data_IF_121297490421
#
_entry.id   IF_121297490421
#
_cell.length_a   1.000
_cell.length_b   1.000
_cell.length_c   1.000
_cell.angle_alpha   90.00
_cell.angle_beta   90.00
_cell.angle_gamma   90.00
#
_symmetry.space_group_name_H-M   'P 1'
#
loop_
_entity.id
_entity.type
_entity.pdbx_description
1 polymer ?
#
# COMPACT_ATOMS: atom_id res chain seq x y z
N UNK A 1 -17.47 -39.93 8.04
CA UNK A 1 -17.23 -38.68 7.90
C UNK A 1 -18.96 -37.94 7.43
N UNK A 2 -19.54 -37.19 7.80
CA UNK A 2 -21.15 -36.68 7.73
C UNK A 2 -21.13 -36.11 5.72
N UNK A 3 -21.96 -36.64 5.28
CA UNK A 3 -22.34 -36.23 3.78
C UNK A 3 -23.09 -35.56 4.22
N UNK A 4 -22.63 -34.48 2.83
CA UNK A 4 -23.56 -33.41 2.59
C UNK A 4 -23.96 -33.64 1.05
N UNK A 5 -25.79 -33.36 0.92
CA UNK A 5 -26.34 -33.79 -0.13
C UNK A 5 -26.88 -32.44 0.03
N UNK A 6 -27.42 -31.95 -1.55
CA UNK A 6 -28.49 -31.49 -1.59
C UNK A 6 -30.02 -31.71 -2.04
N UNK A 7 -30.98 -31.20 -1.53
CA UNK A 7 -32.29 -32.21 -2.37
C UNK A 7 -33.22 -30.77 -3.14
N UNK A 8 -33.38 -30.64 -3.86
CA UNK A 8 -33.65 -29.50 -4.52
C UNK A 8 -35.47 -30.44 -4.86
N UNK A 9 -36.17 -28.73 -4.09
CA UNK A 9 -37.35 -29.03 -3.74
C UNK A 9 -38.46 -28.29 -5.09
N UNK A 10 -39.33 -28.43 -5.05
CA UNK A 10 -40.16 -27.59 -6.29
C UNK A 10 -40.10 -26.09 -5.73
N UNK A 11 -40.29 -24.89 -6.62
CA UNK A 11 -40.11 -23.64 -6.45
C UNK A 11 -41.63 -23.17 -6.11
N UNK A 12 -42.15 -22.96 -4.54
CA UNK A 12 -43.03 -22.34 -3.85
C UNK A 12 -43.42 -20.70 -4.59
N UNK A 13 -44.85 -20.52 -4.52
CA UNK A 13 -45.28 -19.58 -4.97
C UNK A 13 -44.91 -18.26 -3.84
N UNK A 14 -44.66 -18.63 -3.00
CA UNK A 14 -44.48 -16.90 -1.94
C UNK A 14 -42.98 -17.26 -1.21
N UNK A 15 -41.38 -18.21 -1.59
CA UNK A 15 -40.39 -18.53 -0.59
C UNK A 15 -39.56 -17.72 -2.04
N UNK A 16 -38.84 -16.87 -1.70
CA UNK A 16 -37.49 -15.79 -2.81
C UNK A 16 -36.38 -16.93 -2.46
N UNK A 17 -36.36 -17.78 -1.51
CA UNK A 17 -35.23 -18.64 -0.88
C UNK A 17 -34.97 -19.38 -2.07
N UNK A 18 -34.03 -19.87 -2.23
CA UNK A 18 -33.39 -21.17 -3.63
C UNK A 18 -33.82 -22.27 -3.09
N UNK A 19 -34.68 -23.11 -4.01
CA UNK A 19 -35.52 -24.12 -3.87
C UNK A 19 -35.11 -25.59 -3.44
N UNK A 20 -34.01 -25.60 -2.53
CA UNK A 20 -33.63 -26.89 -1.78
C UNK A 20 -33.02 -26.63 -0.72
N UNK A 21 -33.10 -27.56 0.33
CA UNK A 21 -32.76 -28.14 1.59
C UNK A 21 -31.28 -29.12 1.60
N UNK A 22 -30.44 -28.22 2.42
CA UNK A 22 -29.43 -29.15 2.90
C UNK A 22 -29.76 -30.82 3.43
N UNK A 23 -29.23 -31.61 2.96
CA UNK A 23 -29.21 -33.32 3.29
C UNK A 23 -27.64 -33.62 4.28
N UNK A 24 -27.92 -34.05 5.83
CA UNK A 24 -26.62 -34.64 6.48
C UNK A 24 -26.73 -35.34 6.58
N UNK A 25 -26.32 -36.28 6.17
CA UNK A 25 -26.20 -38.00 6.15
C UNK A 25 -24.94 -38.56 7.24
N UNK A 26 -25.11 -39.40 7.84
CA UNK A 26 -23.84 -39.94 8.77
C UNK A 26 -23.16 -39.46 9.51
N UNK A 27 -24.24 -38.43 9.96
CA UNK A 27 -24.36 -37.31 11.35
C UNK A 27 -24.71 -38.07 12.94
N UNK A 28 -23.75 -38.41 13.45
CA UNK A 28 -23.49 -38.95 14.49
C UNK A 28 -24.33 -37.56 15.41
N UNK A 29 -25.54 -37.71 16.71
CA UNK A 29 -26.28 -37.04 16.76
C UNK A 29 -25.20 -36.16 18.14
N UNK A 30 -25.14 -35.20 17.84
CA UNK A 30 -24.34 -34.75 19.28
C UNK A 30 -25.11 -34.41 20.45
N UNK A 31 -24.70 -35.05 21.36
CA UNK A 31 -25.86 -34.75 22.56
C UNK A 31 -25.17 -33.21 23.30
N UNK A 32 -25.83 -32.28 22.46
CA UNK A 32 -25.63 -30.89 23.16
C UNK A 32 -26.06 -30.91 24.66
N UNK A 33 -25.28 -30.45 25.72
CA UNK A 33 -25.38 -30.07 27.19
C UNK A 33 -25.75 -29.05 27.23
N UNK A 34 -27.52 -29.50 27.40
CA UNK A 34 -28.08 -27.76 27.66
C UNK A 34 -28.24 -27.36 29.08
N UNK A 35 -27.45 -26.28 28.93
CA UNK A 35 -27.85 -25.92 30.80
C UNK A 35 -28.93 -25.29 31.08
N UNK A 36 -28.95 -25.15 31.91
CA UNK A 36 -31.10 -24.68 32.22
C UNK A 36 -31.28 -23.01 32.03
N UNK A 37 -30.50 -22.49 31.23
CA UNK A 37 -30.69 -20.93 31.13
C UNK A 37 -30.53 -20.72 29.93
N UNK A 38 -30.41 -22.10 28.71
CA UNK A 38 -30.26 -21.88 27.02
C UNK A 38 -31.84 -21.26 26.35
N UNK A 39 -31.79 -20.67 26.02
CA UNK A 39 -33.31 -20.21 24.96
C UNK A 39 -33.05 -20.97 23.72
N UNK A 40 -34.05 -21.13 22.81
CA UNK A 40 -34.21 -22.26 22.43
C UNK A 40 -33.06 -22.52 21.09
N UNK A 41 -32.27 -23.96 21.88
CA UNK A 41 -31.20 -24.49 21.02
C UNK A 41 -31.33 -24.48 19.87
N UNK A 42 -30.82 -23.65 18.66
CA UNK A 42 -31.27 -23.98 17.27
C UNK A 42 -30.23 -25.33 16.80
N UNK A 43 -30.70 -25.43 16.36
CA UNK A 43 -29.86 -27.19 15.83
C UNK A 43 -28.42 -26.00 15.12
N UNK A 44 -27.58 -26.58 14.97
CA UNK A 44 -26.51 -26.27 14.18
C UNK A 44 -26.26 -26.30 12.85
N UNK A 45 -27.02 -27.50 12.24
CA UNK A 45 -26.76 -27.63 10.67
C UNK A 45 -28.09 -26.74 10.26
N UNK A 46 -29.35 -26.28 11.19
CA UNK A 46 -30.24 -25.55 10.26
C UNK A 46 -29.42 -23.90 10.48
N UNK A 47 -28.38 -23.86 11.28
CA UNK A 47 -27.62 -22.36 11.11
C UNK A 47 -27.11 -22.01 10.35
N UNK A 48 -26.18 -23.54 9.46
CA UNK A 48 -25.31 -24.03 8.86
C UNK A 48 -26.22 -23.69 7.27
N UNK A 49 -27.85 -24.23 7.27
CA UNK A 49 -28.73 -23.98 6.23
C UNK A 49 -28.87 -22.21 5.71
N UNK A 50 -29.28 -21.85 6.82
CA UNK A 50 -29.60 -20.63 6.91
C UNK A 50 -28.91 -19.65 6.31
N UNK A 51 -27.11 -19.52 6.79
CA UNK A 51 -26.04 -19.14 6.12
C UNK A 51 -26.06 -19.38 4.73
N UNK A 52 -25.94 -20.67 4.09
CA UNK A 52 -25.89 -20.73 2.61
C UNK A 52 -27.07 -20.62 1.68
N UNK A 53 -28.13 -19.94 2.51
CA UNK A 53 -29.31 -19.68 2.08
C UNK A 53 -30.24 -21.01 1.77
N UNK A 54 -30.59 -22.21 1.95
CA UNK A 54 -31.01 -23.16 2.25
C UNK A 54 -32.13 -23.39 2.69
N UNK A 55 -33.42 -23.94 2.48
CA UNK A 55 -34.86 -23.72 3.55
C UNK A 55 -34.85 -24.34 4.38
N UNK A 56 -34.09 -25.16 4.82
CA UNK A 56 -34.13 -25.89 6.08
C UNK A 56 -32.44 -26.85 5.71
N UNK A 57 -32.33 -28.13 6.91
CA UNK A 57 -31.25 -29.10 6.96
C UNK A 57 -32.49 -29.97 7.71
N UNK A 58 -31.65 -31.35 6.59
CA UNK A 58 -32.36 -32.57 7.00
C UNK A 58 -31.28 -33.28 7.72
N UNK A 59 -31.20 -34.38 8.97
CA UNK A 59 -30.09 -34.72 9.43
C UNK A 59 -30.24 -36.33 9.54
N UNK A 60 -29.63 -37.33 8.86
CA UNK A 60 -29.80 -38.69 9.09
C UNK A 60 -28.85 -38.89 9.78
N UNK A 61 -28.62 -39.84 11.16
CA UNK A 61 -27.90 -40.94 11.51
C UNK A 61 -27.14 -42.49 10.63
N UNK A 62 -28.23 -42.52 9.55
CA UNK A 62 -27.73 -43.34 8.18
C UNK A 62 -27.90 -43.07 7.12
N UNK A 63 -26.91 -43.19 6.02
CA UNK A 63 -26.90 -42.85 4.89
C UNK A 63 -28.40 -43.47 4.19
N UNK A 64 -28.74 -41.56 3.29
CA UNK A 64 -30.31 -42.19 2.19
C UNK A 64 -29.64 -41.89 1.25
N UNK A 65 -30.01 -42.36 0.48
CA UNK A 65 -29.84 -42.66 -1.50
C UNK A 65 -31.17 -41.50 -1.78
N UNK A 66 -30.99 -40.09 -2.39
CA UNK A 66 -31.20 -39.28 -3.14
C UNK A 66 -30.91 -39.72 -4.28
N UNK A 67 -32.24 -40.47 -5.14
CA UNK A 67 -32.06 -40.35 -6.27
C UNK A 67 -31.75 -39.30 -7.55
N UNK A 68 -32.10 -37.95 -7.46
CA UNK A 68 -31.69 -36.43 -7.60
C UNK A 68 -30.14 -36.36 -7.83
N UNK A 69 -29.40 -37.30 -6.89
CA UNK A 69 -28.05 -37.04 -6.79
C UNK A 69 -26.96 -37.79 -7.35
N UNK A 70 -27.62 -38.82 -8.57
CA UNK A 70 -27.32 -39.35 -9.98
C UNK A 70 -26.95 -38.74 -10.83
N UNK A 71 -25.60 -37.36 -10.88
CA UNK A 71 -25.04 -36.90 -11.32
C UNK A 71 -24.27 -37.79 -12.48
N UNK A 72 -24.57 -37.44 -13.83
CA UNK A 72 -23.98 -38.28 -14.89
C UNK A 72 -22.31 -38.82 -14.42
N UNK A 73 -21.78 -39.63 -14.92
CA UNK A 73 -20.70 -39.79 -14.97
C UNK A 73 -19.61 -38.51 -15.50
N UNK A 74 -20.02 -38.48 -16.89
CA UNK A 74 -19.57 -37.36 -17.62
C UNK A 74 -19.50 -35.63 -16.91
N UNK A 75 -20.50 -35.09 -16.34
CA UNK A 75 -20.73 -34.28 -15.76
C UNK A 75 -19.29 -34.39 -14.41
N UNK A 76 -19.07 -35.25 -13.44
CA UNK A 76 -18.40 -35.48 -12.65
C UNK A 76 -16.64 -35.53 -12.94
N UNK A 77 -16.76 -36.03 -14.25
CA UNK A 77 -15.59 -36.25 -14.61
C UNK A 77 -15.09 -34.62 -15.50
N UNK A 78 -16.10 -34.43 -15.71
CA UNK A 78 -15.93 -32.26 -16.19
C UNK A 78 -15.83 -31.69 -14.94
N UNK A 79 -16.37 -31.43 -13.95
CA UNK A 79 -15.97 -30.79 -13.20
C UNK A 79 -14.90 -31.50 -12.25
N UNK A 80 -14.14 -32.32 -12.24
CA UNK A 80 -13.00 -33.31 -11.33
C UNK A 80 -11.50 -32.43 -12.37
N UNK A 81 -12.43 -32.37 -14.04
CA UNK A 81 -10.85 -31.73 -14.97
C UNK A 81 -10.90 -30.50 -14.67
N UNK A 82 -11.93 -29.63 -14.27
CA UNK A 82 -11.80 -28.34 -14.29
C UNK A 82 -11.38 -27.87 -12.83
N UNK A 83 -11.84 -28.52 -11.65
CA UNK A 83 -11.13 -28.17 -10.72
C UNK A 83 -9.69 -28.49 -10.40
N UNK A 84 -9.21 -29.47 -11.04
CA UNK A 84 -7.68 -30.08 -11.42
C UNK A 84 -7.20 -28.50 -12.03
N UNK A 85 -7.40 -27.90 -12.75
CA UNK A 85 -6.94 -26.99 -13.90
C UNK A 85 -6.81 -25.81 -13.07
N UNK A 86 -8.32 -25.52 -12.34
CA UNK A 86 -8.23 -24.24 -11.20
C UNK A 86 -6.69 -24.26 -10.37
N UNK A 87 -6.82 -25.82 -9.58
CA UNK A 87 -5.70 -25.91 -8.51
C UNK A 87 -4.17 -26.09 -8.90
N UNK A 88 -4.32 -26.31 -10.55
CA UNK A 88 -3.03 -26.21 -10.79
C UNK A 88 -2.73 -24.36 -11.18
N UNK A 89 -3.67 -24.33 -11.70
CA UNK A 89 -3.72 -22.91 -11.82
C UNK A 89 -3.10 -21.85 -10.86
N UNK A 90 -3.48 -22.01 -9.58
CA UNK A 90 -3.35 -21.28 -8.60
C UNK A 90 -1.96 -22.06 -8.11
N UNK A 91 -1.44 -23.25 -8.02
CA UNK A 91 -0.49 -23.75 -7.60
C UNK A 91 0.41 -22.86 -8.12
N UNK A 92 0.77 -22.68 -9.58
CA UNK A 92 1.73 -22.48 -10.45
C UNK A 92 1.71 -21.02 -10.06
N UNK A 93 0.53 -19.96 -9.85
CA UNK A 93 0.94 -18.57 -9.35
C UNK A 93 1.22 -18.34 -7.89
N UNK A 94 1.19 -18.80 -7.11
CA UNK A 94 1.48 -19.53 -5.69
C UNK A 94 2.80 -19.60 -5.43
N UNK A 95 3.65 -20.25 -7.09
CA UNK A 95 5.13 -21.15 -6.76
C UNK A 95 5.84 -19.61 -7.50
N UNK A 96 5.06 -18.87 -8.20
CA UNK A 96 5.56 -17.19 -8.65
C UNK A 96 5.76 -17.23 -7.66
N UNK A 97 4.81 -16.51 -6.82
CA UNK A 97 4.31 -15.23 -5.60
C UNK A 97 5.99 -15.91 -4.77
N UNK A 98 6.45 -17.30 -4.63
CA UNK A 98 7.35 -17.06 -3.50
C UNK A 98 8.84 -17.39 -4.15
N UNK A 99 8.86 -17.32 -5.79
CA UNK A 99 10.09 -16.84 -6.49
C UNK A 99 10.33 -15.29 -6.11
N UNK A 100 9.00 -14.86 -6.24
CA UNK A 100 9.18 -12.72 -6.01
C UNK A 100 9.47 -12.27 -4.93
N UNK A 101 9.50 -13.45 -3.81
CA UNK A 101 9.73 -12.98 -2.27
C UNK A 101 10.95 -13.32 -1.88
N UNK A 102 11.71 -14.17 -2.76
CA UNK A 102 13.01 -15.18 -2.72
C UNK A 102 14.11 -13.72 -2.80
N UNK A 103 13.38 -13.33 -4.07
CA UNK A 103 14.24 -12.14 -5.57
C UNK A 103 13.91 -10.99 -4.26
N UNK A 104 13.12 -10.51 -3.29
CA UNK A 104 12.66 -9.23 -2.56
C UNK A 104 13.67 -9.43 -1.26
N UNK A 105 13.36 -10.95 -0.70
CA UNK A 105 14.93 -10.85 0.16
C UNK A 105 15.93 -10.10 -0.29
N UNK A 106 16.49 -11.40 -0.70
CA UNK A 106 17.66 -11.17 -1.46
C UNK A 106 17.83 -9.58 -1.63
N UNK A 107 17.19 -8.46 -2.46
CA UNK A 107 17.47 -7.32 -2.67
C UNK A 107 17.47 -6.43 -1.46
N UNK A 108 16.97 -6.87 -0.32
CA UNK A 108 17.00 -5.90 0.80
C UNK A 108 18.21 -6.30 1.60
N UNK A 109 18.56 -8.16 1.56
CA UNK A 109 19.84 -7.93 2.19
C UNK A 109 20.91 -7.50 1.34
N UNK A 110 20.79 -7.41 0.36
CA UNK A 110 22.10 -6.27 -0.36
C UNK A 110 21.82 -5.13 0.04
N UNK A 111 20.58 -4.39 0.35
CA UNK A 111 20.40 -3.19 0.52
C UNK A 111 20.93 -2.84 1.98
N UNK A 112 20.76 -3.70 2.56
CA UNK A 112 21.77 -3.47 4.09
C UNK A 112 23.00 -3.86 3.98
N UNK A 113 23.38 -4.80 3.35
CA UNK A 113 24.91 -5.16 3.11
C UNK A 113 25.76 -3.43 2.55
N UNK A 114 25.17 -2.79 1.47
CA UNK A 114 25.08 -1.66 0.74
C UNK A 114 25.23 -0.28 2.22
N UNK A 115 24.19 -0.41 2.83
CA UNK A 115 23.89 0.04 3.78
C UNK A 115 24.96 0.22 4.83
N UNK A 116 25.64 -0.38 5.77
CA UNK A 116 26.55 -1.13 5.94
C UNK A 116 27.93 -0.55 5.62
N UNK A 117 28.10 -0.91 4.30
CA UNK A 117 29.58 -0.53 3.48
C UNK A 117 29.58 1.47 3.83
N UNK A 118 28.38 1.73 3.54
CA UNK A 118 28.85 3.50 3.65
C UNK A 118 28.25 3.86 4.73
N UNK A 119 28.28 3.02 5.99
CA UNK A 119 28.32 3.50 7.29
C UNK A 119 29.90 3.33 7.68
N UNK A 120 30.04 2.26 7.25
CA UNK A 120 31.56 2.22 7.49
C UNK A 120 33.08 3.10 6.48
N UNK A 121 32.23 3.41 5.58
CA UNK A 121 33.20 4.52 4.86
C UNK A 121 33.28 6.04 5.47
N UNK A 122 31.71 6.56 5.72
CA UNK A 122 31.43 7.64 6.93
C UNK A 122 32.20 7.53 7.63
N UNK A 123 32.41 6.46 8.63
CA UNK A 123 33.45 6.23 9.89
C UNK A 123 34.79 6.94 9.48
N UNK A 124 34.94 5.76 8.40
CA UNK A 124 36.62 6.23 7.58
C UNK A 124 36.54 7.92 7.34
N UNK A 125 35.99 8.59 6.86
CA UNK A 125 35.89 9.99 6.26
C UNK A 125 36.15 10.76 7.98
N UNK A 126 35.11 10.78 8.66
CA UNK A 126 34.71 11.38 9.63
C UNK A 126 36.37 11.28 10.85
N UNK A 127 36.77 9.90 10.63
CA UNK A 127 38.35 10.03 11.24
C UNK A 127 39.69 10.51 10.51
N UNK A 128 39.17 10.69 9.03
CA UNK A 128 39.86 11.79 8.22
C UNK A 128 40.07 12.36 8.55
N UNK A 129 38.67 13.50 9.12
CA UNK A 129 38.48 14.76 8.77
C UNK A 129 38.81 14.99 10.28
N UNK A 130 39.02 14.12 11.43
CA UNK A 130 39.33 14.66 12.87
C UNK A 130 40.87 14.77 13.01
N UNK A 131 42.13 13.86 12.17
CA UNK A 131 43.07 13.85 12.05
C UNK A 131 43.74 14.64 11.09
N UNK A 132 42.56 15.39 10.49
CA UNK A 132 43.24 16.64 9.42
C UNK A 132 42.53 18.18 10.47
N UNK A 133 42.03 17.46 11.20
CA UNK A 133 41.69 18.87 12.97
C UNK A 133 42.68 18.79 13.82
N UNK A 134 43.17 17.60 14.28
CA UNK A 134 44.65 17.90 14.76
C UNK A 134 45.57 17.86 14.47
N UNK A 135 45.24 17.99 12.92
CA UNK A 135 46.99 18.00 12.70
C UNK A 135 46.33 19.51 12.25
N UNK A 136 45.78 20.50 12.26
CA UNK A 136 45.68 21.85 11.69
C UNK A 136 45.74 22.57 13.43
N UNK A 137 45.23 21.86 14.54
CA UNK A 137 45.80 22.74 15.91
C UNK A 137 46.93 22.24 16.21
N UNK A 138 47.55 21.23 16.08
CA UNK A 138 49.25 21.01 15.87
C UNK A 138 50.15 22.13 15.61
N UNK A 139 49.61 22.18 14.41
CA UNK A 139 50.52 23.34 12.74
C UNK A 139 50.09 24.64 13.90
N UNK A 140 48.88 25.21 14.34
CA UNK A 140 48.75 26.37 14.83
C UNK A 140 49.67 26.40 16.29
N UNK A 141 49.48 25.68 16.79
CA UNK A 141 50.30 25.73 18.10
C UNK A 141 51.95 25.59 17.75
N UNK A 142 52.56 25.32 16.84
CA UNK A 142 53.67 25.13 16.41
C UNK A 142 53.93 26.63 16.11
N UNK A 143 52.95 27.10 15.22
CA UNK A 143 53.35 28.85 14.63
C UNK A 143 53.65 29.34 15.93
N UNK A 144 51.85 29.38 16.84
CA UNK A 144 52.61 30.20 17.72
C UNK A 144 53.43 29.95 18.89
N UNK A 145 54.23 28.71 19.27
CA UNK A 145 55.80 28.66 19.81
C UNK A 145 56.76 29.43 18.72
N UNK A 146 56.63 28.99 17.56
CA UNK A 146 57.89 29.96 16.36
C UNK A 146 57.52 31.33 16.93
N UNK A 147 56.28 32.11 17.00
CA UNK A 147 56.47 33.47 16.73
C UNK A 147 56.70 33.81 18.39
N UNK A 148 56.65 33.12 19.53
CA UNK A 148 56.99 33.39 20.93
C UNK A 148 58.56 32.81 20.86
N UNK A 149 59.39 32.66 20.44
CA UNK A 149 60.47 32.28 20.69
C UNK A 149 61.24 33.28 19.40
N UNK A 150 61.10 33.66 17.87
CA UNK A 150 61.51 34.15 17.29
C UNK A 150 60.94 35.64 17.13
N UNK A 151 60.51 36.54 18.27
CA UNK A 151 59.94 37.75 18.44
C UNK A 151 60.68 39.17 17.75
N UNK A 152 60.80 39.19 16.60
CA UNK A 152 62.17 40.06 16.00
C UNK A 152 61.35 41.02 15.08
N UNK A 153 61.76 42.21 14.83
CA UNK A 153 61.03 43.17 13.85
C UNK A 153 61.69 42.92 12.55
N UNK A 154 60.47 42.31 11.35
CA UNK A 154 60.28 42.78 10.08
C UNK A 154 59.26 41.99 9.65
N UNK A 155 58.25 43.07 9.24
CA UNK A 155 56.85 42.39 8.90
C UNK A 155 56.06 42.32 9.80
N UNK A 156 54.85 43.33 10.22
CA UNK A 156 53.87 42.81 11.05
C UNK A 156 52.98 41.86 10.79
N UNK A 157 53.45 40.94 11.58
CA UNK A 157 53.07 39.48 11.84
C UNK A 157 51.41 39.70 11.57
N UNK A 158 50.65 40.51 11.81
CA UNK A 158 48.88 41.04 11.89
C UNK A 158 48.98 41.29 10.61
N UNK A 159 49.54 41.59 9.44
CA UNK A 159 49.15 41.61 8.41
C UNK A 159 49.38 40.76 7.45
N UNK A 160 50.13 39.88 7.81
CA UNK A 160 50.46 38.33 7.10
C UNK A 160 49.46 37.25 7.54
N UNK A 161 48.63 37.77 8.83
CA UNK A 161 47.47 36.71 9.50
C UNK A 161 46.16 37.43 9.17
N UNK A 162 46.47 38.65 8.67
CA UNK A 162 44.83 39.23 7.96
C UNK A 162 44.99 38.90 6.75
N UNK A 163 45.91 39.03 5.67
CA UNK A 163 46.02 38.30 4.34
C UNK A 163 45.58 36.81 4.66
N UNK A 164 45.76 35.89 5.21
CA UNK A 164 46.07 34.39 5.44
C UNK A 164 44.62 34.19 5.60
N UNK A 165 43.82 34.81 6.70
CA UNK A 165 42.58 34.80 7.23
C UNK A 165 41.58 35.30 5.77
N UNK A 166 42.11 36.03 4.99
CA UNK A 166 41.08 36.40 3.81
C UNK A 166 41.28 35.75 2.81
N UNK A 167 41.84 34.85 2.96
CA UNK A 167 42.41 33.75 1.73
C UNK A 167 41.57 32.67 2.04
N UNK A 168 41.68 32.06 3.19
CA UNK A 168 41.14 31.26 4.24
C UNK A 168 39.48 31.38 3.81
N UNK A 169 38.80 32.63 4.14
CA UNK A 169 37.45 32.85 4.07
C UNK A 169 37.42 32.64 2.32
N UNK A 170 37.95 33.38 1.26
CA UNK A 170 37.68 33.12 -0.06
C UNK A 170 37.69 31.88 -0.63
N UNK A 171 38.84 30.56 0.34
CA UNK A 171 38.70 29.06 -0.14
C UNK A 171 37.04 28.85 0.73
N UNK A 172 37.10 28.99 1.56
CA UNK A 172 35.63 28.48 2.02
C UNK A 172 34.35 29.08 1.63
N UNK A 173 34.28 30.16 0.84
CA UNK A 173 33.15 30.96 -0.03
C UNK A 173 33.06 30.00 -1.61
N UNK A 174 34.19 29.38 -1.90
CA UNK A 174 34.32 29.05 -3.06
C UNK A 174 33.89 27.26 -2.92
N UNK A 175 34.19 26.69 -2.10
CA UNK A 175 33.63 25.58 -1.38
C UNK A 175 32.23 25.17 -1.50
N UNK A 176 31.74 26.49 -0.92
CA UNK A 176 30.35 26.34 -0.16
C UNK A 176 29.62 26.34 -1.95
N UNK A 177 30.06 27.40 -2.15
CA UNK A 177 29.34 27.79 -4.07
C UNK A 177 29.39 26.19 -4.83
N UNK A 178 30.58 25.72 -4.21
CA UNK A 178 30.57 24.51 -5.03
C UNK A 178 30.06 23.11 -4.71
N UNK A 179 29.66 23.39 -3.27
CA UNK A 179 28.60 21.85 -2.38
C UNK A 179 27.07 22.80 -3.16
N UNK A 180 26.57 23.80 -3.33
CA UNK A 180 25.96 24.26 -3.87
C UNK A 180 25.30 23.76 -5.23
N UNK A 181 26.36 23.77 -5.93
CA UNK A 181 26.05 23.69 -7.24
C UNK A 181 26.18 22.16 -7.84
N UNK A 182 26.52 21.56 -6.95
CA UNK A 182 26.68 20.22 -6.96
C UNK A 182 25.35 19.84 -6.50
N UNK A 183 24.58 19.85 -4.99
CA UNK A 183 23.35 19.59 -4.68
C UNK A 183 22.29 20.41 -5.96
N UNK A 184 22.15 21.13 -6.62
CA UNK A 184 21.27 21.32 -7.44
C UNK A 184 21.18 20.54 -8.59
N UNK A 185 22.22 20.09 -9.28
CA UNK A 185 22.87 19.06 -10.18
C UNK A 185 22.36 18.19 -9.62
N UNK A 186 22.45 17.60 -7.96
CA UNK A 186 21.62 16.10 -7.85
C UNK A 186 20.48 16.19 -7.93
N UNK A 187 19.66 17.19 -8.09
CA UNK A 187 18.25 17.37 -7.52
C UNK A 187 17.65 17.56 -9.01
N UNK A 188 18.35 18.19 -9.97
CA UNK A 188 17.71 18.25 -11.28
C UNK A 188 18.01 16.60 -12.03
N UNK A 189 19.20 16.27 -11.74
CA UNK A 189 19.44 14.56 -12.39
C UNK A 189 17.80 13.78 -11.32
N UNK A 190 17.99 14.12 -9.98
CA UNK A 190 16.55 13.12 -9.87
C UNK A 190 15.32 13.39 -10.26
N UNK A 191 14.91 14.54 -10.51
CA UNK A 191 14.24 14.81 -11.31
C UNK A 191 13.87 14.27 -12.90
N UNK A 192 14.98 14.24 -13.54
CA UNK A 192 14.95 13.47 -14.47
C UNK A 192 14.80 12.06 -14.29
N UNK A 193 15.66 11.34 -13.55
CA UNK A 193 15.34 9.85 -13.42
C UNK A 193 13.93 9.88 -12.91
N UNK A 194 13.38 10.78 -12.12
CA UNK A 194 11.77 10.68 -12.08
C UNK A 194 10.90 11.04 -12.46
N UNK A 195 11.40 11.63 -13.68
CA UNK A 195 10.57 11.77 -15.35
C UNK A 195 10.68 10.13 -16.01
N UNK A 196 11.76 9.73 -16.44
CA UNK A 196 12.30 8.41 -16.91
C UNK A 196 11.68 7.30 -16.44
N UNK A 197 11.47 7.46 -15.25
CA UNK A 197 10.83 6.50 -15.17
C UNK A 197 8.92 6.70 -14.53
N UNK A 198 8.74 7.64 -15.22
CA UNK A 198 7.17 7.32 -15.19
C UNK A 198 6.46 7.48 -13.94
N UNK A 199 7.21 8.12 -12.98
CA UNK A 199 6.70 8.10 -11.21
C UNK A 199 6.24 9.12 -11.00
N UNK A 200 6.22 10.40 -11.86
CA UNK A 200 4.94 11.48 -12.20
C UNK A 200 3.89 10.97 -12.11
N UNK A 201 3.54 10.33 -12.61
CA UNK A 201 2.41 9.76 -13.03
C UNK A 201 1.58 9.10 -11.56
N UNK A 202 2.63 8.50 -11.13
CA UNK A 202 2.24 8.21 -9.27
C UNK A 202 1.43 9.47 -8.20
N UNK A 203 2.10 10.61 -8.59
CA UNK A 203 1.84 11.59 -7.96
C UNK A 203 0.15 12.14 -8.18
N UNK A 204 -0.12 12.03 -9.21
CA UNK A 204 -1.53 12.19 -9.60
C UNK A 204 -2.86 11.12 -9.16
N UNK A 205 -2.07 10.17 -8.65
CA UNK A 205 -2.84 9.03 -7.78
C UNK A 205 -3.49 9.49 -6.46
N UNK A 206 -2.59 10.56 -6.24
CA UNK A 206 -3.15 11.48 -5.12
C UNK A 206 -4.50 11.95 -5.13
N UNK A 207 -3.96 13.05 -6.07
CA UNK A 207 -5.22 14.08 -6.86
C UNK A 207 -6.29 12.95 -7.48
N UNK A 208 -6.21 11.96 -8.35
CA UNK A 208 -7.26 10.89 -8.04
C UNK A 208 -8.04 10.45 -7.31
N UNK A 209 -7.40 10.32 -6.10
CA UNK A 209 -7.85 9.32 -4.96
C UNK A 209 -8.78 10.41 -3.64
N UNK A 210 -8.10 11.85 -4.27
CA UNK A 210 -9.07 12.86 -3.66
C UNK A 210 -10.47 12.91 -4.17
N UNK A 211 -10.38 13.08 -5.60
CA UNK A 211 -11.12 13.03 -6.79
C UNK A 211 -11.98 12.15 -6.41
N UNK A 212 -11.73 11.03 -6.10
CA UNK A 212 -12.79 9.81 -5.96
C UNK A 212 -13.49 9.96 -4.32
N UNK A 213 -12.54 10.26 -3.73
CA UNK A 213 -13.69 10.57 -1.79
C UNK A 213 -14.38 11.89 -1.92
N UNK A 214 -14.46 13.05 -3.02
CA UNK A 214 -14.73 13.79 -3.02
C UNK A 214 -16.22 13.51 -4.14
N UNK A 215 -16.07 12.51 -4.96
CA UNK A 215 -17.44 11.77 -5.70
C UNK A 215 -18.26 11.24 -4.73
N UNK A 216 -17.42 10.07 -3.94
CA UNK A 216 -18.24 9.29 -2.99
C UNK A 216 -18.83 10.17 -2.34
N UNK A 217 -18.21 11.30 -1.67
CA UNK A 217 -18.72 12.25 -0.86
C UNK A 217 -20.12 13.11 -1.10
N UNK A 218 -20.46 13.19 -2.47
CA UNK A 218 -21.98 13.50 -3.25
C UNK A 218 -21.09 15.44 -3.71
N UNK A 219 -19.69 15.84 -3.61
CA UNK A 219 -19.14 16.78 -4.04
C UNK A 219 -19.57 16.92 -5.73
N UNK A 220 -19.50 18.42 -6.07
CA UNK A 220 -19.10 18.57 -7.51
C UNK A 220 -17.67 18.12 -8.58
N UNK A 221 -18.38 17.61 -9.84
CA UNK A 221 -17.16 17.12 -10.67
C UNK A 221 -16.50 18.40 -11.66
N UNK A 222 -15.78 19.55 -11.39
CA UNK A 222 -15.61 20.63 -12.04
C UNK A 222 -14.28 20.51 -12.90
N UNK A 223 -14.02 20.19 -14.06
CA UNK A 223 -12.69 20.16 -14.98
C UNK A 223 -11.66 19.36 -14.25
N UNK A 224 -12.14 18.41 -13.41
CA UNK A 224 -10.85 16.96 -13.64
C UNK A 224 -10.62 16.63 -14.78
N UNK A 225 -9.24 16.03 -15.24
CA UNK A 225 -8.75 15.63 -16.16
C UNK A 225 -9.95 13.99 -17.03
N UNK A 226 -10.60 14.22 -17.83
CA UNK A 226 -11.45 13.56 -17.98
C UNK A 226 -13.07 14.08 -18.37
N UNK A 227 -12.97 15.56 -17.56
CA UNK A 227 -14.41 16.60 -18.07
C UNK A 227 -14.24 17.57 -18.53
N UNK A 228 -14.97 17.84 -19.60
CA UNK A 228 -14.88 18.76 -20.65
C UNK A 228 -15.27 20.39 -20.01
N UNK A 229 -15.74 20.47 -18.87
CA UNK A 229 -16.36 21.79 -19.17
C UNK A 229 -16.00 21.85 -17.26
N UNK A 230 -15.23 23.12 -17.44
CA UNK A 230 -14.88 23.68 -15.91
C UNK A 230 -15.85 24.75 -15.33
N UNK A 231 -17.05 24.76 -15.75
CA UNK A 231 -17.65 25.83 -15.09
C UNK A 231 -19.46 24.99 -14.54
N UNK A 232 -19.69 23.79 -15.33
CA UNK A 232 -20.28 22.81 -14.87
C UNK A 232 -20.48 21.40 -14.73
N UNK A 233 -20.91 20.89 -13.48
CA UNK A 233 -20.62 19.51 -12.76
C UNK A 233 -21.22 19.02 -13.77
N UNK A 234 -20.40 17.88 -14.62
CA UNK A 234 -20.13 16.76 -15.25
C UNK A 234 -21.70 16.00 -14.76
N UNK A 235 -21.54 15.43 -13.66
CA UNK A 235 -22.71 14.53 -12.90
C UNK A 235 -24.31 15.07 -12.74
N UNK A 236 -24.32 16.44 -12.75
CA UNK A 236 -25.83 16.85 -12.11
C UNK A 236 -25.82 18.32 -12.51
N UNK A 237 -24.91 19.15 -13.89
CA UNK A 237 -25.21 20.52 -14.21
C UNK A 237 -25.25 21.64 -13.67
N UNK A 238 -25.05 21.69 -12.41
CA UNK A 238 -24.78 22.72 -11.49
C UNK A 238 -23.78 23.60 -11.81
N UNK A 239 -23.67 24.74 -12.12
CA UNK A 239 -22.55 25.83 -12.14
C UNK A 239 -21.58 26.18 -10.97
N UNK A 240 -20.51 26.12 -11.33
CA UNK A 240 -19.80 26.72 -10.28
C UNK A 240 -19.65 27.66 -9.58
N UNK A 241 -19.78 28.87 -10.70
CA UNK A 241 -19.99 29.77 -10.12
C UNK A 241 -21.11 30.35 -9.03
N UNK A 242 -22.30 29.31 -9.22
CA UNK A 242 -23.84 29.14 -8.07
C UNK A 242 -23.40 28.74 -7.12
N UNK A 243 -22.44 27.42 -6.72
CA UNK A 243 -22.29 26.77 -5.93
C UNK A 243 -21.28 27.62 -5.31
N UNK A 244 -19.92 27.79 -5.45
CA UNK A 244 -19.31 28.74 -5.15
C UNK A 244 -19.65 29.90 -4.25
N UNK A 245 -21.02 30.68 -4.66
CA UNK A 245 -21.27 31.91 -4.10
C UNK A 245 -22.32 31.51 -2.99
N UNK A 246 -22.42 29.77 -2.74
CA UNK A 246 -23.26 29.25 -1.99
C UNK A 246 -24.95 29.80 -2.36
N UNK A 247 -25.39 29.52 -3.16
CA UNK A 247 -26.59 29.83 -3.54
C UNK A 247 -27.57 28.27 -3.96
N UNK A 248 -26.50 27.15 -4.12
CA UNK A 248 -26.91 26.21 -4.41
C UNK A 248 -25.94 25.19 -3.40
N UNK A 249 -26.64 24.64 -2.08
CA UNK A 249 -25.06 23.96 -1.83
C UNK A 249 -25.22 22.77 -1.69
N UNK A 250 -26.65 22.14 -2.72
CA UNK A 250 -27.05 20.74 -2.76
C UNK A 250 -25.71 19.83 -3.30
N UNK A 251 -25.43 18.57 -2.87
CA UNK A 251 -24.89 17.31 -3.16
C UNK A 251 -25.10 17.19 -4.57
N UNK A 252 -24.33 16.34 -5.73
CA UNK A 252 -24.98 15.77 -6.80
C UNK A 252 -26.05 14.78 -6.27
N UNK A 253 -26.05 14.07 -5.13
CA UNK A 253 -26.93 13.01 -4.40
C UNK A 253 -28.34 13.67 -4.38
N UNK A 254 -27.94 14.44 -3.42
CA UNK A 254 -29.30 15.36 -3.26
C UNK A 254 -30.18 15.88 -4.36
N UNK A 255 -29.56 16.35 -5.67
CA UNK A 255 -30.08 16.47 -6.95
C UNK A 255 -30.57 16.09 -7.39
N UNK A 256 -29.95 14.52 -8.08
CA UNK A 256 -30.18 13.44 -8.32
C UNK A 256 -31.50 12.80 -7.68
N UNK A 257 -31.20 12.50 -6.40
CA UNK A 257 -32.61 12.10 -5.73
C UNK A 257 -33.78 12.80 -6.00
N UNK A 258 -34.06 13.79 -5.92
CA UNK A 258 -35.16 14.76 -6.42
C UNK A 258 -35.78 14.33 -7.75
N UNK A 259 -35.06 14.22 -8.63
CA UNK A 259 -35.84 13.53 -9.89
C UNK A 259 -36.25 14.82 -10.71
N UNK A 260 -35.35 15.22 -11.42
CA UNK A 260 -35.26 16.30 -13.09
C UNK A 260 -35.87 14.94 -13.61
#
# INVERSE_FOLDING_TARGET
>A
MARLQILELPEGPDDTRPPFVLVVDESAPQRVIIGMDYGRVRDHWQDAADRIGARGAIVTAETVEIPANDVSVEFREGVQQHLGEMYETARRSLSESETLGHTLLQRAENAEGRSRAMEVQRDRANRRAEQAEAGRVAADNVLRAVCEVFGGPHQDPVVKARETLARAGQAEDKMLALVEAQQRELVDRMDEITEALGLDQLRDWGEIATAAKRVRDGGHLFGEPGHCDPQHCTACGVDRGAWISGNDRRTCREIAARGL
#
